data_IF_501745625505
#
_entry.id   IF_501745625505
#
_cell.length_a   1.000
_cell.length_b   1.000
_cell.length_c   1.000
_cell.angle_alpha   90.00
_cell.angle_beta   90.00
_cell.angle_gamma   90.00
#
_symmetry.space_group_name_H-M   'P 1'
#
loop_
_entity.id
_entity.type
_entity.pdbx_description
1 polymer ?
#
# COMPACT_ATOMS: atom_id res chain seq x y z
N UNK A 1 -4.69 17.99 3.86
CA UNK A 1 -3.73 17.73 4.21
C UNK A 1 -3.44 16.07 4.44
N UNK A 2 -2.33 15.19 4.86
CA UNK A 2 -2.47 13.78 4.57
C UNK A 2 -2.21 13.70 6.47
N UNK A 3 -3.01 12.41 6.89
CA UNK A 3 -2.55 11.84 8.23
C UNK A 3 -1.26 11.83 8.83
N UNK A 4 -0.23 10.94 7.57
CA UNK A 4 0.61 10.36 7.89
C UNK A 4 1.79 11.68 8.32
N UNK A 5 2.87 11.15 9.23
CA UNK A 5 3.91 11.69 9.67
C UNK A 5 5.03 11.01 8.58
N UNK A 6 5.90 12.28 7.48
CA UNK A 6 6.57 11.98 6.92
C UNK A 6 7.88 12.55 8.24
N UNK A 7 9.25 11.59 7.39
CA UNK A 7 10.10 12.48 7.79
C UNK A 7 11.17 13.28 7.10
N UNK A 8 11.16 12.72 6.15
CA UNK A 8 11.46 13.27 4.68
C UNK A 8 11.02 13.10 3.53
N UNK A 9 10.69 14.03 2.61
CA UNK A 9 10.10 13.89 1.10
C UNK A 9 11.25 14.33 0.10
N UNK A 10 11.27 12.99 -0.68
CA UNK A 10 12.16 13.43 -1.88
C UNK A 10 11.13 13.72 -3.09
N UNK A 11 10.86 14.69 -3.86
CA UNK A 11 10.09 15.47 -4.57
C UNK A 11 11.04 14.82 -6.31
N UNK A 12 10.18 14.64 -7.47
CA UNK A 12 10.49 14.37 -8.43
C UNK A 12 10.77 15.98 -9.40
N UNK A 13 10.60 16.75 -9.42
CA UNK A 13 11.06 17.89 -9.48
C UNK A 13 12.69 18.45 -10.12
N UNK A 14 13.40 16.94 -9.33
CA UNK A 14 14.30 16.64 -10.27
C UNK A 14 14.37 15.19 -10.61
N UNK A 15 15.05 14.63 -11.37
CA UNK A 15 14.82 13.51 -12.18
C UNK A 15 14.60 11.81 -11.34
N UNK A 16 13.86 11.77 -11.45
CA UNK A 16 13.23 10.21 -10.58
C UNK A 16 14.39 9.32 -10.25
N UNK A 17 15.37 9.50 -11.37
CA UNK A 17 16.21 8.51 -10.87
C UNK A 17 17.31 8.81 -9.79
N UNK A 18 17.63 10.02 -9.61
CA UNK A 18 18.73 10.81 -8.95
C UNK A 18 17.54 10.85 -7.43
N UNK A 19 16.24 11.09 -7.15
CA UNK A 19 15.43 11.05 -5.99
C UNK A 19 15.66 9.20 -5.76
N UNK A 20 15.36 8.61 -6.67
CA UNK A 20 15.52 6.99 -6.13
C UNK A 20 16.79 6.82 -5.37
N UNK A 21 18.02 7.37 -5.95
CA UNK A 21 19.17 7.22 -5.43
C UNK A 21 19.32 7.24 -4.32
N UNK A 22 19.08 8.92 -4.12
CA UNK A 22 19.09 9.57 -2.62
C UNK A 22 18.24 8.36 -1.82
N UNK A 23 17.44 8.38 -1.68
CA UNK A 23 16.38 7.87 -0.99
C UNK A 23 17.11 6.19 -0.58
N UNK A 24 17.50 5.37 -1.75
CA UNK A 24 17.92 4.27 -1.23
C UNK A 24 19.26 4.24 -0.57
N UNK A 25 20.01 5.27 -1.27
CA UNK A 25 21.22 5.28 -0.30
C UNK A 25 21.72 5.24 1.09
N UNK A 26 20.03 5.77 2.18
CA UNK A 26 20.56 5.79 3.56
C UNK A 26 18.91 5.70 3.90
N UNK A 27 18.00 4.94 3.38
CA UNK A 27 16.41 4.76 3.54
C UNK A 27 16.50 4.75 5.29
N UNK A 28 15.55 5.35 5.72
CA UNK A 28 15.00 5.19 6.80
C UNK A 28 13.00 5.53 6.88
N UNK A 29 12.60 4.79 7.65
CA UNK A 29 10.76 4.61 8.24
C UNK A 29 10.53 6.42 8.21
N UNK A 30 9.18 6.24 7.28
CA UNK A 30 8.78 7.39 7.34
C UNK A 30 9.55 8.36 6.12
N UNK A 31 10.21 8.25 5.37
CA UNK A 31 11.11 9.25 4.53
C UNK A 31 10.25 8.83 3.10
N UNK A 32 9.85 10.15 2.26
CA UNK A 32 8.63 9.25 1.37
C UNK A 32 9.52 9.85 0.11
N UNK A 33 9.12 9.20 -1.40
CA UNK A 33 9.28 9.20 -2.72
C UNK A 33 8.32 10.15 -2.76
N UNK A 34 7.58 10.92 -3.87
CA UNK A 34 6.79 11.78 -4.14
C UNK A 34 6.97 11.51 -5.71
N UNK A 35 6.52 11.49 -6.51
CA UNK A 35 6.16 11.29 -7.79
C UNK A 35 4.89 11.45 -9.07
N UNK A 36 4.41 11.81 -10.09
CA UNK A 36 3.54 12.29 -10.98
C UNK A 36 3.59 10.75 -11.70
N UNK A 37 2.46 10.27 -11.77
CA UNK A 37 1.92 9.32 -12.73
C UNK A 37 1.60 9.64 -14.30
N UNK A 38 1.82 9.36 -15.35
CA UNK A 38 1.82 9.47 -16.87
C UNK A 38 0.64 10.01 -17.31
N UNK A 39 -0.56 9.73 -16.21
CA UNK A 39 -2.08 10.53 -16.55
C UNK A 39 -2.01 11.80 -15.54
N UNK A 40 -0.60 12.18 -14.39
CA UNK A 40 -0.53 13.83 -14.08
C UNK A 40 -1.23 13.81 -13.06
N UNK A 41 -1.46 12.66 -12.25
CA UNK A 41 -1.97 12.16 -10.79
C UNK A 41 -0.60 12.07 -10.12
N UNK A 42 -0.79 12.67 -8.86
CA UNK A 42 0.47 13.19 -7.62
C UNK A 42 0.67 12.17 -6.67
N UNK A 43 1.42 11.03 -6.70
CA UNK A 43 1.44 9.68 -5.55
C UNK A 43 2.59 10.37 -4.84
N UNK A 44 2.47 9.52 -3.66
CA UNK A 44 3.48 10.23 -1.98
C UNK A 44 3.45 9.07 -1.66
N UNK A 45 4.43 8.16 -1.65
CA UNK A 45 4.15 6.76 -1.09
C UNK A 45 5.89 6.83 0.04
N UNK A 46 5.42 6.44 1.40
CA UNK A 46 6.42 6.42 2.64
C UNK A 46 7.05 5.09 2.59
N UNK A 47 8.15 5.21 2.87
CA UNK A 47 8.74 3.87 3.63
C UNK A 47 8.58 3.08 4.86
N UNK A 48 8.20 2.10 4.51
CA UNK A 48 6.92 1.99 5.49
C UNK A 48 7.78 0.55 6.09
N UNK A 49 9.00 -0.58 5.79
CA UNK A 49 9.69 -0.97 5.94
C UNK A 49 10.97 -1.52 5.00
N UNK A 50 12.04 -1.88 5.46
CA UNK A 50 13.38 -1.91 4.98
C UNK A 50 13.97 -3.26 5.53
N UNK A 51 14.36 -4.03 5.01
CA UNK A 51 14.79 -5.36 5.32
C UNK A 51 16.17 -5.53 4.26
N UNK A 52 17.02 -6.71 4.48
CA UNK A 52 18.42 -6.97 4.12
C UNK A 52 18.44 -6.50 2.22
N UNK A 53 17.34 -6.54 2.06
CA UNK A 53 17.29 -6.61 0.56
C UNK A 53 17.13 -5.81 -0.63
N UNK A 54 15.63 -5.45 0.28
CA UNK A 54 14.50 -4.55 -0.46
C UNK A 54 14.47 -3.18 0.77
N UNK A 55 13.35 -2.23 0.00
CA UNK A 55 12.93 -1.05 1.03
C UNK A 55 11.40 -0.87 0.41
N UNK A 56 10.69 -1.28 1.54
CA UNK A 56 9.12 -1.54 0.76
C UNK A 56 8.54 0.41 1.05
N UNK A 57 7.67 0.67 0.17
CA UNK A 57 6.85 1.82 -0.15
C UNK A 57 5.38 1.65 -0.07
N UNK A 58 5.00 2.33 0.07
CA UNK A 58 2.99 2.29 0.37
C UNK A 58 3.14 3.56 0.67
N UNK A 59 1.84 3.89 -0.35
CA UNK A 59 1.20 5.41 -0.71
C UNK A 59 0.58 5.96 0.65
N UNK A 60 1.18 6.97 0.63
CA UNK A 60 0.49 7.86 1.75
C UNK A 60 -1.13 8.01 1.80
N UNK A 61 -1.28 8.04 0.90
CA UNK A 61 -3.29 8.64 0.57
C UNK A 61 -3.42 7.30 -0.55
N UNK A 62 -4.94 7.11 -0.53
CA UNK A 62 -5.33 6.86 -1.66
C UNK A 62 -5.58 7.81 -3.00
N UNK A 63 -5.79 7.30 -4.46
CA UNK A 63 -5.32 8.09 -5.40
C UNK A 63 -7.23 8.24 -5.94
N UNK A 64 -8.14 8.27 -4.83
CA UNK A 64 -9.87 8.72 -5.52
C UNK A 64 -10.33 7.32 -5.89
N UNK A 65 -9.60 6.30 -6.57
CA UNK A 65 -10.35 5.32 -7.25
C UNK A 65 -11.36 4.32 -6.78
N UNK A 66 -12.58 4.28 -6.47
CA UNK A 66 -13.32 4.05 -5.57
C UNK A 66 -13.65 2.56 -6.46
N UNK A 67 -13.56 1.31 -5.80
CA UNK A 67 -13.71 0.20 -6.58
C UNK A 67 -14.24 -1.16 -5.49
N UNK A 68 -14.74 -2.24 -6.76
CA UNK A 68 -14.98 -3.81 -5.96
C UNK A 68 -13.61 -3.85 -5.60
N UNK A 69 -13.49 -5.29 -5.05
CA UNK A 69 -12.24 -5.97 -4.53
C UNK A 69 -12.33 -6.88 -5.62
N UNK A 70 -12.61 -7.27 -6.49
CA UNK A 70 -12.33 -8.04 -7.72
C UNK A 70 -11.95 -7.14 -9.10
N UNK A 71 -11.96 -5.66 -9.17
CA UNK A 71 -11.19 -4.95 -9.69
C UNK A 71 -10.12 -4.14 -9.02
N UNK A 72 -9.51 -4.81 -8.07
CA UNK A 72 -7.81 -4.01 -7.61
C UNK A 72 -6.77 -4.60 -8.36
N UNK A 73 -6.76 -5.25 -8.78
CA UNK A 73 -5.60 -6.57 -9.08
C UNK A 73 -6.02 -5.44 -10.50
N UNK A 74 -6.45 -5.58 -11.63
CA UNK A 74 -6.32 -4.75 -12.78
C UNK A 74 -6.00 -3.46 -12.44
N UNK A 75 -6.59 -2.81 -11.38
CA UNK A 75 -6.22 -1.36 -11.18
C UNK A 75 -4.99 -1.31 -11.07
N UNK A 76 -4.48 -2.48 -10.10
CA UNK A 76 -3.02 -2.28 -10.13
C UNK A 76 -1.94 -2.29 -10.58
N UNK A 77 -2.37 -3.14 -11.95
CA UNK A 77 -1.51 -3.20 -13.19
C UNK A 77 -1.50 -1.74 -14.11
N UNK A 78 -2.77 -1.28 -13.92
CA UNK A 78 -2.93 -0.20 -14.86
C UNK A 78 -1.89 0.64 -13.75
N UNK A 79 -2.11 1.29 -12.70
CA UNK A 79 -1.16 2.35 -11.78
C UNK A 79 -0.12 1.63 -12.63
N UNK A 80 0.54 0.48 -12.38
CA UNK A 80 2.29 -0.22 -12.83
C UNK A 80 2.55 0.77 -14.32
N UNK A 81 1.54 0.44 -15.32
CA UNK A 81 1.88 1.30 -16.46
C UNK A 81 2.10 2.64 -16.55
N UNK A 82 1.47 3.17 -15.39
CA UNK A 82 1.55 4.79 -15.14
C UNK A 82 2.77 5.61 -14.65
N UNK A 83 3.10 4.23 -13.89
CA UNK A 83 4.41 4.49 -13.20
C UNK A 83 5.75 5.00 -14.11
N UNK A 84 6.30 6.41 -13.47
CA UNK A 84 7.62 6.95 -14.62
C UNK A 84 8.39 5.44 -14.67
N UNK A 85 9.45 5.42 -16.03
CA UNK A 85 10.01 4.50 -16.34
C UNK A 85 10.46 3.87 -15.35
N UNK A 86 11.88 4.67 -15.05
CA UNK A 86 12.68 4.64 -13.69
C UNK A 86 12.63 3.92 -12.76
N UNK A 87 11.35 4.32 -12.09
CA UNK A 87 10.44 4.16 -10.68
C UNK A 87 10.09 2.16 -11.37
N UNK A 88 9.85 2.36 -12.63
CA UNK A 88 8.86 0.91 -12.81
C UNK A 88 10.08 0.03 -13.36
N UNK A 89 11.48 0.68 -13.42
CA UNK A 89 12.37 -0.55 -13.52
C UNK A 89 13.02 -1.07 -12.04
N UNK A 90 12.93 -0.22 -11.61
CA UNK A 90 13.37 -0.73 -9.97
C UNK A 90 12.52 -0.92 -9.03
N UNK A 91 11.29 -1.34 -8.94
CA UNK A 91 10.38 -1.78 -8.60
C UNK A 91 10.94 -3.63 -8.89
N UNK A 92 10.79 -4.53 -7.79
CA UNK A 92 10.80 -5.98 -7.75
C UNK A 92 9.64 -6.56 -7.53
N UNK A 93 9.75 -7.40 -8.60
CA UNK A 93 8.78 -8.59 -7.78
C UNK A 93 8.96 -9.14 -6.44
N UNK A 94 7.97 -8.94 -5.83
CA UNK A 94 7.52 -9.54 -4.15
C UNK A 94 6.96 -10.35 -4.01
N UNK A 95 7.33 -11.78 -2.91
CA UNK A 95 6.61 -12.86 -2.85
C UNK A 95 5.34 -12.04 -1.90
N UNK A 96 4.22 -12.67 -2.52
CA UNK A 96 3.01 -12.35 -1.07
C UNK A 96 2.38 -13.54 -0.98
N UNK A 97 2.30 -13.42 0.59
CA UNK A 97 1.14 -14.63 1.49
C UNK A 97 -0.06 -14.15 1.19
N UNK A 98 -1.28 -14.71 1.06
CA UNK A 98 -2.29 -14.59 1.21
C UNK A 98 -3.06 -15.84 1.62
N UNK A 99 -4.60 -15.72 2.17
CA UNK A 99 -5.16 -16.88 2.83
C UNK A 99 -6.26 -16.62 1.71
N UNK A 100 -6.20 -17.83 1.12
CA UNK A 100 -7.60 -17.65 0.28
C UNK A 100 -8.27 -18.66 0.20
N UNK A 101 -9.87 -19.08 0.52
CA UNK A 101 -10.47 -19.70 0.80
C UNK A 101 -10.27 -20.90 2.11
N UNK A 102 -9.49 -20.03 3.11
CA UNK A 102 -8.87 -20.65 4.04
C UNK A 102 -7.31 -21.62 3.78
N UNK A 103 -6.68 -21.35 2.16
CA UNK A 103 -5.49 -21.64 1.53
C UNK A 103 -4.73 -21.11 1.57
N UNK A 104 -3.37 -21.27 2.57
CA UNK A 104 -2.27 -20.39 2.24
C UNK A 104 -1.69 -20.26 0.55
N UNK A 105 -1.43 -19.37 0.17
CA UNK A 105 -1.17 -19.35 -1.51
C UNK A 105 0.13 -17.83 -1.55
N UNK A 106 1.16 -18.35 -2.33
CA UNK A 106 1.75 -17.60 -2.50
C UNK A 106 1.70 -16.40 -3.74
N UNK A 107 2.25 -15.32 -4.00
CA UNK A 107 1.81 -15.06 -5.33
C UNK A 107 3.45 -13.79 -5.53
N UNK A 108 3.55 -13.95 -6.34
CA UNK A 108 4.60 -12.68 -7.13
C UNK A 108 4.03 -11.72 -7.64
N UNK A 109 4.03 -10.66 -7.01
CA UNK A 109 3.19 -9.32 -7.16
C UNK A 109 4.57 -8.04 -7.30
N UNK A 110 4.39 -7.08 -8.13
CA UNK A 110 5.23 -5.65 -8.54
C UNK A 110 4.47 -5.05 -7.70
N UNK A 111 3.20 -4.50 -7.77
CA UNK A 111 1.88 -3.81 -7.16
C UNK A 111 1.30 -4.28 -6.17
N UNK A 112 1.05 -4.30 -5.07
CA UNK A 112 0.42 -5.08 -4.14
C UNK A 112 -0.44 -4.00 -2.79
N UNK A 113 -1.30 -4.66 -2.43
CA UNK A 113 -2.35 -4.00 -0.79
C UNK A 113 -1.17 -4.74 0.08
N UNK A 114 -1.34 -3.99 1.32
CA UNK A 114 -1.05 -4.25 2.48
C UNK A 114 -2.07 -5.34 2.80
N UNK A 115 -1.43 -6.40 3.42
CA UNK A 115 -2.30 -7.11 4.50
C UNK A 115 -2.58 -6.80 5.45
N UNK A 116 -4.01 -7.16 6.26
CA UNK A 116 -4.33 -6.94 7.47
C UNK A 116 -3.82 -7.24 8.78
N UNK A 117 -2.38 -8.20 8.86
CA UNK A 117 -1.31 -8.55 9.69
C UNK A 117 -0.44 -7.57 9.63
N UNK A 118 -0.35 -7.03 8.63
CA UNK A 118 0.73 -5.83 8.42
C UNK A 118 0.29 -4.25 9.10
N UNK A 119 -1.05 -4.41 9.20
CA UNK A 119 -1.50 -2.91 9.56
C UNK A 119 -2.09 -2.95 11.10
N UNK A 120 -2.04 -4.36 11.56
CA UNK A 120 -2.66 -4.46 12.65
C UNK A 120 -2.16 -5.80 13.63
N UNK A 121 -2.68 -5.96 14.84
CA UNK A 121 -1.74 -7.06 15.99
C UNK A 121 -3.33 -7.58 16.70
N UNK A 122 -2.96 -8.65 17.07
CA UNK A 122 -3.90 -9.41 18.03
C UNK A 122 -5.47 -9.44 17.51
N UNK A 123 -7.06 -9.37 18.10
CA UNK A 123 -7.85 -9.40 17.69
C UNK A 123 -8.36 -8.23 16.79
N UNK A 124 -7.61 -7.58 16.34
CA UNK A 124 -7.67 -6.31 15.19
C UNK A 124 -7.71 -7.07 13.51
N UNK A 125 -7.01 -7.83 13.70
CA UNK A 125 -6.58 -8.90 12.29
C UNK A 125 -7.60 -9.77 12.23
N UNK A 126 -8.53 -9.20 11.58
CA UNK A 126 -9.79 -10.06 10.90
C UNK A 126 -9.89 -10.94 9.97
N UNK A 127 -9.08 -11.55 9.42
CA UNK A 127 -8.06 -12.36 8.47
C UNK A 127 -6.76 -12.73 8.39
N UNK A 128 -6.42 -13.05 7.57
CA UNK A 128 -5.22 -13.85 7.00
C UNK A 128 -4.55 -14.29 7.92
N UNK A 129 -4.54 -14.86 9.18
CA UNK A 129 -4.35 -15.54 10.39
C UNK A 129 -2.62 -15.22 10.53
N UNK A 130 -2.74 -14.12 10.77
CA UNK A 130 -0.87 -14.11 10.91
C UNK A 130 0.02 -14.31 10.13
N UNK A 131 -0.33 -14.20 9.02
CA UNK A 131 0.59 -14.04 7.86
C UNK A 131 1.97 -13.62 8.11
N UNK A 132 1.65 -12.34 8.18
CA UNK A 132 2.36 -10.91 8.60
C UNK A 132 2.73 -10.99 9.94
N UNK A 133 4.06 -10.06 10.60
CA UNK A 133 3.85 -9.37 11.47
C UNK A 133 3.74 -7.60 11.41
N UNK A 134 3.02 -7.12 12.54
CA UNK A 134 2.72 -6.20 12.42
C UNK A 134 3.68 -4.98 11.90
N UNK A 135 3.47 -4.21 11.26
CA UNK A 135 4.98 -3.39 11.01
C UNK A 135 4.97 -2.08 12.09
N UNK A 136 5.97 -1.34 11.93
CA UNK A 136 6.04 -0.15 13.46
C UNK A 136 5.51 0.83 12.83
N UNK A 137 5.50 0.77 11.68
CA UNK A 137 5.05 2.13 10.76
C UNK A 137 3.84 2.11 11.36
N UNK A 138 2.78 1.45 11.42
CA UNK A 138 1.44 1.58 11.41
C UNK A 138 0.69 0.80 12.58
N UNK A 139 1.80 0.94 13.64
CA UNK A 139 1.73 0.78 15.26
C UNK A 139 0.97 2.69 15.05
N UNK A 140 1.18 3.47 14.75
CA UNK A 140 0.59 4.58 14.73
C UNK A 140 -0.68 4.71 13.40
N UNK A 141 -2.05 4.91 14.48
CA UNK A 141 -2.94 5.03 13.57
C UNK A 141 -3.58 5.86 12.43
N UNK A 142 -2.37 7.38 12.39
CA UNK A 142 -2.68 8.12 11.89
C UNK A 142 -1.55 7.28 10.29
N UNK A 143 -1.25 6.59 10.48
CA UNK A 143 -0.46 5.84 9.59
C UNK A 143 -1.39 5.34 8.82
N UNK A 144 -2.41 4.38 9.51
CA UNK A 144 -3.47 3.63 8.70
C UNK A 144 -4.50 4.81 8.18
N UNK A 145 -4.80 5.83 8.73
CA UNK A 145 -5.84 6.52 8.14
C UNK A 145 -5.17 7.58 6.55
N UNK A 146 -6.38 7.21 5.47
CA UNK A 146 -5.59 7.67 4.38
C UNK A 146 -7.05 8.59 3.80
N UNK A 147 -6.34 9.56 3.01
CA UNK A 147 -7.35 10.79 2.49
C UNK A 147 -7.31 10.40 1.21
N UNK A 148 -8.95 10.61 0.40
CA UNK A 148 -9.05 10.33 -0.76
C UNK A 148 -8.61 11.50 -1.41
N UNK A 149 -7.74 11.19 -2.66
CA UNK A 149 -6.79 12.06 -3.48
C UNK A 149 -7.47 12.92 -3.83
N UNK A 150 -9.14 12.40 -4.53
CA UNK A 150 -10.30 13.07 -5.56
C UNK A 150 -11.10 14.57 -4.69
N UNK A 151 -11.28 13.58 -3.44
CA UNK A 151 -12.45 14.47 -2.81
C UNK A 151 -11.92 14.84 -1.21
N UNK A 152 -10.00 14.91 -1.15
CA UNK A 152 -9.93 15.40 -0.02
C UNK A 152 -10.53 14.86 1.46
N UNK A 153 -11.48 14.05 1.43
CA UNK A 153 -11.95 13.09 2.63
C UNK A 153 -11.13 12.29 3.10
N UNK A 154 -11.58 11.58 4.41
CA UNK A 154 -10.42 10.34 4.79
C UNK A 154 -11.90 9.15 4.24
N UNK A 155 -10.78 7.94 3.52
CA UNK A 155 -11.30 7.32 2.88
C UNK A 155 -11.23 5.81 3.75
N UNK A 156 -12.15 4.50 3.42
CA UNK A 156 -11.74 3.43 3.64
C UNK A 156 -11.01 2.83 2.79
N UNK A 157 -10.38 2.13 2.73
CA UNK A 157 -9.78 1.08 1.67
C UNK A 157 -8.99 -0.43 2.12
N UNK A 158 -9.41 -0.98 0.88
CA UNK A 158 -8.93 -2.62 0.86
C UNK A 158 -7.55 -3.54 1.61
N UNK A 159 -7.48 -3.81 2.05
CA UNK A 159 -6.60 -4.79 2.21
C UNK A 159 -5.94 -6.20 1.21
N UNK A 160 -5.28 -6.72 1.28
CA UNK A 160 -5.03 -8.04 0.64
C UNK A 160 -5.22 -9.56 1.43
N UNK A 161 -5.71 -9.03 2.21
CA UNK A 161 -6.54 -10.35 3.10
C UNK A 161 -7.75 -10.39 3.11
N UNK A 162 -8.38 -11.81 2.86
CA UNK A 162 -9.63 -12.25 2.78
C UNK A 162 -10.15 -12.28 4.27
N UNK A 163 -11.15 -12.27 4.84
CA UNK A 163 -11.90 -12.33 6.49
C UNK A 163 -12.04 -13.96 6.58
N UNK A 164 -11.29 -14.27 7.71
CA UNK A 164 -11.71 -15.46 8.30
C UNK A 164 -13.40 -16.14 8.01
N UNK A 165 -13.40 -17.48 7.54
CA UNK A 165 -14.77 -17.48 7.45
C UNK A 165 -15.60 -17.37 6.99
N UNK A 166 -15.28 -16.42 5.77
CA UNK A 166 -16.58 -15.26 5.16
C UNK A 166 -15.88 -15.63 3.56
N UNK A 167 -16.06 -16.37 2.93
CA UNK A 167 -15.34 -16.41 1.06
C UNK A 167 -15.18 -15.18 0.35
N UNK A 168 -16.84 -14.49 0.75
CA UNK A 168 -16.96 -13.10 0.06
C UNK A 168 -16.69 -12.05 1.07
N UNK A 169 -15.63 -11.72 1.91
CA UNK A 169 -15.73 -10.53 2.62
C UNK A 169 -14.10 -10.40 2.11
N UNK A 170 -13.47 -9.12 2.67
CA UNK A 170 -11.99 -8.78 2.64
C UNK A 170 -11.93 -7.21 3.74
N UNK A 171 -11.11 -7.66 4.51
CA UNK A 171 -10.48 -6.95 5.64
C UNK A 171 -10.17 -5.58 4.95
N UNK A 172 -10.84 -4.46 5.58
CA UNK A 172 -10.49 -3.03 5.20
C UNK A 172 -9.81 -2.44 6.31
N UNK A 173 -9.14 -1.18 5.69
CA UNK A 173 -9.29 -0.23 6.92
C UNK A 173 -10.61 0.82 6.67
N UNK A 174 -10.87 1.45 8.21
CA UNK A 174 -12.27 2.45 7.26
C UNK A 174 -11.48 3.52 7.14
N UNK A 175 -12.28 4.88 7.16
CA UNK A 175 -11.95 6.34 6.98
C UNK A 175 -11.07 6.67 8.84
N UNK A 176 -11.40 6.02 9.51
CA UNK A 176 -11.32 6.30 11.01
C UNK A 176 -9.54 5.44 11.19
N UNK A 177 -8.90 4.54 10.15
CA UNK A 177 -7.61 4.74 10.44
C UNK A 177 -8.34 2.68 11.18
N UNK A 178 -9.03 2.64 11.13
CA UNK A 178 -10.02 1.16 12.06
C UNK A 178 -9.72 -0.38 11.27
N UNK A 179 -9.88 -1.38 11.67
CA UNK A 179 -9.82 -2.49 11.19
C UNK A 179 -11.30 -3.03 11.03
N UNK A 180 -11.58 -3.35 9.46
CA UNK A 180 -13.39 -3.27 9.29
C UNK A 180 -13.05 -4.55 7.86
N UNK A 181 -14.40 -4.88 7.92
CA UNK A 181 -14.38 -5.63 6.74
C UNK A 181 -15.77 -5.65 5.70
N UNK A 182 -15.55 -6.16 4.40
CA UNK A 182 -16.61 -5.90 3.48
C UNK A 182 -17.24 -6.97 2.54
N UNK A 183 -18.20 -6.57 1.91
CA UNK A 183 -18.37 -7.26 0.93
C UNK A 183 -17.53 -7.03 -0.15
N UNK A 184 -16.66 -8.69 -0.95
CA UNK A 184 -15.98 -7.67 -2.49
C UNK A 184 -16.70 -7.17 -3.09
N UNK A 185 -18.00 -7.32 -3.49
CA UNK A 185 -18.80 -6.68 -4.25
C UNK A 185 -19.20 -5.28 -3.84
N UNK A 186 -18.68 -4.35 -2.68
CA UNK A 186 -19.06 -2.68 -2.54
C UNK A 186 -18.07 -2.07 -3.29
N UNK A 187 -18.50 -0.98 -3.98
CA UNK A 187 -17.48 -0.48 -5.09
C UNK A 187 -17.28 0.75 -4.38
N UNK A 188 -17.14 1.10 -3.15
CA UNK A 188 -17.05 2.73 -2.27
C UNK A 188 -15.68 2.79 -1.62
N UNK A 189 -15.09 1.91 -1.88
CA UNK A 189 -13.68 1.34 -0.96
C UNK A 189 -12.02 1.78 -1.54
N UNK A 190 -11.84 2.69 -1.90
CA UNK A 190 -10.07 2.60 -2.46
C UNK A 190 -9.34 1.87 -2.41
N UNK A 191 -8.08 1.76 -3.11
CA UNK A 191 -6.59 1.06 -2.70
C UNK A 191 -5.51 1.93 -2.23
N UNK A 192 -4.67 1.54 -1.11
CA UNK A 192 -3.34 2.18 -1.46
C UNK A 192 -2.61 1.42 -2.78
N UNK A 193 -1.07 2.02 -3.15
CA UNK A 193 -0.71 1.27 -3.99
C UNK A 193 0.76 1.07 -2.57
N UNK A 194 0.86 -0.24 -2.93
CA UNK A 194 2.24 -0.93 -2.07
C UNK A 194 3.39 -1.34 -3.01
N UNK A 195 4.25 -0.94 -2.90
CA UNK A 195 5.48 -2.02 -3.74
C UNK A 195 7.35 -1.60 -3.48
N UNK A 196 8.08 -2.51 -3.53
CA UNK A 196 9.28 -2.69 -3.34
C UNK A 196 10.46 -2.45 -4.33
N UNK A 197 11.80 -2.11 -3.75
CA UNK A 197 12.49 -1.44 -4.60
C UNK A 197 13.72 -2.09 -4.46
N UNK A 198 15.00 -2.74 -4.69
CA UNK A 198 16.26 -3.13 -4.14
C UNK A 198 16.84 -2.16 -3.75
N UNK A 199 17.29 -2.31 -2.52
CA UNK A 199 18.40 -1.68 -1.90
C UNK A 199 19.75 -1.62 -2.40
N UNK A 200 20.40 -0.68 -2.03
CA UNK A 200 21.79 -0.28 -3.32
C UNK A 200 22.76 -0.89 -1.99
#
# INVERSE_FOLDING_TARGET
MSFATLRKTVCTDIDIGTALKEITSNPHIGDALAFDLLDGRHIECAVTDIDDKAIRFDSVDCLGDDMTYGKVEKWLDRIDHLMPDELRKAIIDTERKHTIDGKKVCRLERLFLPAASELFSGDAVLGDDGLYKQMDWYKDRRHRMKMDKHSGDSTAYWTSSQRSGYSSGFCNVNANGIADYDNASLAWLSAPVCFRIRKS
#
